data_IF_871099952284
#
_entry.id   IF_871099952284
#
_cell.length_a   1.000
_cell.length_b   1.000
_cell.length_c   1.000
_cell.angle_alpha   90.00
_cell.angle_beta   90.00
_cell.angle_gamma   90.00
#
_symmetry.space_group_name_H-M   'P 1'
#
loop_
_entity.id
_entity.type
_entity.pdbx_description
1 polymer ?
#
# COMPACT_ATOMS: atom_id res chain seq x y z
N UNK A 1 32.90 38.55 35.00
CA UNK A 1 33.10 37.65 34.33
C UNK A 1 34.41 37.59 33.16
N UNK A 2 35.46 36.97 33.49
CA UNK A 2 36.16 36.83 32.46
C UNK A 2 36.45 36.34 30.71
N UNK A 3 36.45 36.94 30.07
CA UNK A 3 35.83 35.95 28.59
C UNK A 3 36.51 34.87 28.76
N UNK A 4 37.75 34.55 29.04
CA UNK A 4 38.21 32.96 28.79
C UNK A 4 37.08 32.06 29.95
N UNK A 5 36.72 32.75 30.96
CA UNK A 5 35.82 31.92 31.71
C UNK A 5 34.86 31.30 31.41
N UNK A 6 33.88 32.74 29.94
CA UNK A 6 32.54 32.23 29.51
C UNK A 6 33.09 31.45 28.43
N UNK A 7 33.81 31.37 27.80
CA UNK A 7 34.27 30.31 26.27
C UNK A 7 34.85 28.56 27.08
N UNK A 8 35.24 28.78 27.86
CA UNK A 8 35.39 27.58 28.41
C UNK A 8 33.98 26.47 29.13
N UNK A 9 33.39 27.92 29.48
CA UNK A 9 31.90 27.10 29.58
C UNK A 9 31.26 26.57 28.79
N UNK A 10 31.10 27.45 27.50
CA UNK A 10 30.27 27.15 26.44
C UNK A 10 31.25 25.94 25.91
N UNK A 11 32.24 25.58 25.68
CA UNK A 11 33.09 24.47 25.02
C UNK A 11 32.78 23.04 25.84
N UNK A 12 32.89 23.34 27.49
CA UNK A 12 32.08 22.05 28.59
C UNK A 12 31.04 22.08 27.49
N UNK A 13 29.64 22.50 27.80
CA UNK A 13 28.32 22.59 27.61
C UNK A 13 28.26 21.77 26.38
N UNK A 14 29.18 21.94 25.01
CA UNK A 14 29.42 21.74 23.61
C UNK A 14 29.74 20.22 24.04
N UNK A 15 30.70 19.67 24.39
CA UNK A 15 31.45 18.85 24.36
C UNK A 15 30.16 17.80 24.97
N UNK A 16 29.62 18.15 26.23
CA UNK A 16 28.52 17.19 27.04
C UNK A 16 27.39 16.80 26.43
N UNK A 17 27.40 18.00 25.46
CA UNK A 17 26.08 17.84 24.72
C UNK A 17 26.56 16.58 23.06
N UNK A 18 27.85 16.65 23.04
CA UNK A 18 28.06 15.59 21.95
C UNK A 18 28.35 14.16 22.48
N UNK A 19 28.66 14.29 23.92
CA UNK A 19 28.95 13.01 24.50
C UNK A 19 28.41 11.97 24.91
N UNK A 20 27.00 12.95 25.31
CA UNK A 20 25.47 12.32 25.49
C UNK A 20 24.26 11.49 24.50
N UNK A 21 24.93 12.17 23.03
CA UNK A 21 24.01 12.12 21.98
C UNK A 21 24.46 11.24 20.79
N UNK A 22 24.91 9.55 21.15
CA UNK A 22 24.38 8.99 20.42
C UNK A 22 24.96 7.78 20.85
N UNK A 23 24.21 6.60 22.03
CA UNK A 23 24.32 5.70 22.02
C UNK A 23 23.10 4.81 21.68
N UNK A 24 22.60 4.18 20.56
CA UNK A 24 21.59 3.49 19.95
C UNK A 24 20.83 2.59 21.64
N UNK A 25 19.82 2.90 21.59
CA UNK A 25 19.29 2.39 23.32
C UNK A 25 18.96 0.64 23.00
N UNK A 26 20.26 -0.12 22.88
CA UNK A 26 20.01 -1.55 22.29
C UNK A 26 18.56 -2.04 23.54
N UNK A 27 17.76 -3.01 22.82
CA UNK A 27 16.79 -3.13 24.27
C UNK A 27 17.70 -4.96 24.56
N UNK A 28 16.91 -4.94 25.96
CA UNK A 28 18.19 -6.21 26.69
C UNK A 28 16.92 -7.42 26.78
N UNK A 29 17.88 -8.39 25.78
CA UNK A 29 16.96 -9.15 25.65
C UNK A 29 17.84 -10.22 26.63
N UNK A 30 16.29 -10.99 27.73
CA UNK A 30 17.16 -12.34 28.63
C UNK A 30 17.82 -13.42 27.46
N UNK A 31 18.85 -14.11 28.26
CA UNK A 31 19.83 -15.10 27.68
C UNK A 31 20.48 -14.54 26.34
N UNK A 32 21.37 -13.67 26.10
CA UNK A 32 22.33 -12.79 24.95
C UNK A 32 23.84 -13.38 24.85
N UNK A 33 23.73 -13.74 23.76
CA UNK A 33 25.28 -14.40 23.76
C UNK A 33 26.34 -13.07 23.32
N UNK A 34 25.98 -11.81 23.68
CA UNK A 34 26.79 -10.84 23.25
C UNK A 34 26.23 -10.66 21.56
N UNK A 35 26.31 -11.70 20.61
CA UNK A 35 26.09 -11.46 19.27
C UNK A 35 24.69 -11.18 18.88
N UNK A 36 24.43 -10.49 18.52
CA UNK A 36 22.72 -10.21 18.00
C UNK A 36 22.96 -9.99 16.20
N UNK A 37 24.29 -10.06 16.43
CA UNK A 37 23.98 -10.17 14.22
C UNK A 37 23.22 -11.12 14.30
N UNK A 38 22.56 -12.14 14.23
CA UNK A 38 21.57 -13.42 14.19
C UNK A 38 20.02 -12.69 14.08
N UNK A 39 19.51 -11.73 14.87
CA UNK A 39 18.56 -11.20 14.53
C UNK A 39 18.44 -10.50 13.43
N UNK A 40 18.98 -9.60 13.40
CA UNK A 40 18.89 -8.38 12.68
C UNK A 40 18.50 -8.66 11.08
N UNK A 41 19.49 -10.27 10.62
CA UNK A 41 18.52 -10.33 9.54
C UNK A 41 17.50 -11.35 9.75
N UNK A 42 17.24 -12.12 10.49
CA UNK A 42 16.15 -12.49 10.91
C UNK A 42 14.74 -12.21 10.74
N UNK A 43 14.56 -10.66 11.30
CA UNK A 43 13.30 -9.83 11.41
C UNK A 43 13.50 -8.83 10.04
N UNK A 44 14.10 -9.57 9.15
CA UNK A 44 13.86 -8.53 7.65
C UNK A 44 13.88 -9.31 6.69
N UNK A 45 13.66 -10.89 7.30
CA UNK A 45 13.39 -12.01 6.29
C UNK A 45 12.30 -11.82 5.91
N UNK A 46 11.37 -11.12 4.67
CA UNK A 46 9.90 -11.83 4.37
C UNK A 46 10.35 -12.94 3.97
N UNK A 47 9.09 -14.02 4.38
CA UNK A 47 8.75 -15.15 4.11
C UNK A 47 7.35 -15.21 2.94
N UNK A 48 7.91 -14.92 1.68
CA UNK A 48 6.50 -15.25 0.71
C UNK A 48 6.35 -16.70 0.73
N UNK A 49 5.02 -16.77 0.96
CA UNK A 49 4.14 -18.63 1.00
C UNK A 49 4.85 -18.84 -0.64
N UNK A 50 6.03 -19.79 -0.71
CA UNK A 50 6.35 -20.25 -1.78
C UNK A 50 5.37 -20.69 -2.61
N UNK A 51 3.84 -20.96 -2.43
CA UNK A 51 2.70 -21.43 -3.55
C UNK A 51 2.57 -20.84 -5.13
N UNK A 52 4.34 -21.18 -5.33
CA UNK A 52 3.65 -20.97 -6.98
C UNK A 52 3.12 -21.77 -7.64
N UNK A 53 1.86 -21.52 -7.39
CA UNK A 53 0.74 -22.00 -8.35
C UNK A 53 0.81 -21.54 -9.63
N UNK A 54 0.81 -22.86 -10.19
CA UNK A 54 0.42 -22.64 -12.01
C UNK A 54 -0.79 -22.02 -11.72
N UNK A 55 -0.86 -20.02 -12.89
CA UNK A 55 -1.78 -19.94 -13.37
C UNK A 55 -2.71 -20.87 -13.66
N UNK A 56 -4.07 -20.53 -13.40
CA UNK A 56 -5.10 -21.69 -14.70
C UNK A 56 -4.99 -21.23 -15.62
N UNK A 57 -5.30 -22.87 -16.52
CA UNK A 57 -4.76 -22.32 -17.85
C UNK A 57 -5.26 -21.70 -19.05
N UNK A 58 -6.36 -21.39 -18.49
CA UNK A 58 -6.86 -19.95 -18.95
C UNK A 58 -6.43 -18.26 -19.06
N UNK A 59 -5.74 -18.35 -17.64
CA UNK A 59 -4.65 -17.55 -17.65
C UNK A 59 -3.74 -17.01 -18.12
N UNK A 60 -2.94 -17.96 -18.31
CA UNK A 60 -1.28 -18.41 -18.66
C UNK A 60 -1.26 -18.27 -20.08
N UNK A 61 -2.02 -17.85 -20.62
CA UNK A 61 -1.63 -18.02 -22.08
C UNK A 61 -2.29 -16.11 -22.83
N UNK A 62 -2.37 -15.51 -21.68
CA UNK A 62 -3.29 -14.07 -22.00
C UNK A 62 -2.33 -13.00 -22.12
N UNK A 63 -2.52 -12.18 -23.02
CA UNK A 63 -1.57 -10.87 -23.67
C UNK A 63 -2.00 -10.17 -22.17
N UNK A 64 -0.58 -9.49 -22.13
CA UNK A 64 -0.26 -8.26 -21.44
C UNK A 64 -1.73 -6.90 -21.49
N UNK A 65 -1.94 -6.55 -19.92
CA UNK A 65 -2.99 -5.46 -20.52
C UNK A 65 -2.07 -4.06 -21.36
N UNK A 66 -3.71 -3.70 -22.12
CA UNK A 66 -2.91 -2.50 -22.79
C UNK A 66 -2.76 -1.20 -21.87
N UNK A 67 -1.58 -0.92 -22.19
CA UNK A 67 -1.00 0.40 -21.45
C UNK A 67 -1.39 1.58 -22.01
N UNK A 68 -0.91 2.65 -21.85
CA UNK A 68 -0.78 3.75 -22.23
C UNK A 68 0.64 3.84 -23.96
N UNK A 69 1.65 3.28 -23.37
CA UNK A 69 2.81 2.85 -23.97
C UNK A 69 2.47 1.57 -24.99
N UNK A 70 1.57 1.03 -24.99
CA UNK A 70 1.57 -0.16 -25.66
C UNK A 70 -0.33 -0.18 -26.51
N UNK A 71 -0.73 0.85 -26.67
CA UNK A 71 -1.93 1.57 -27.41
C UNK A 71 -2.06 0.79 -29.10
N UNK A 72 -1.60 -0.44 -29.17
CA UNK A 72 -1.95 -0.97 -30.73
C UNK A 72 -2.93 -2.21 -30.52
N UNK A 73 -3.70 -1.80 -31.35
CA UNK A 73 -4.66 -2.83 -31.39
C UNK A 73 -4.73 -3.56 -32.97
N UNK A 74 -4.15 -4.73 -32.28
CA UNK A 74 -3.59 -5.92 -33.56
C UNK A 74 -4.74 -6.13 -34.47
N UNK A 75 -6.00 -6.01 -33.64
CA UNK A 75 -7.12 -6.93 -34.28
C UNK A 75 -8.29 -6.36 -33.53
N UNK A 76 -9.49 -6.05 -34.68
CA UNK A 76 -10.83 -5.59 -34.19
C UNK A 76 -11.51 -6.46 -34.46
N UNK A 77 -12.27 -7.38 -33.36
CA UNK A 77 -13.11 -8.31 -33.16
C UNK A 77 -14.51 -7.99 -33.21
N UNK A 78 -15.26 -8.41 -34.36
CA UNK A 78 -16.95 -7.83 -34.98
C UNK A 78 -17.42 -9.19 -34.38
N UNK A 79 -18.15 -8.77 -32.63
CA UNK A 79 -18.80 -10.07 -32.43
C UNK A 79 -20.14 -9.99 -32.47
N UNK A 80 -21.18 -10.80 -32.69
CA UNK A 80 -22.14 -10.80 -32.58
C UNK A 80 -22.56 -10.90 -31.35
N UNK A 81 -24.03 -10.65 -31.01
CA UNK A 81 -24.69 -10.76 -29.78
C UNK A 81 -24.61 -11.91 -29.27
N UNK A 82 -25.45 -12.63 -29.91
CA UNK A 82 -25.09 -14.65 -29.91
C UNK A 82 -24.15 -14.96 -29.56
N UNK A 83 -23.15 -14.77 -30.68
CA UNK A 83 -21.84 -14.94 -30.29
C UNK A 83 -20.75 -14.68 -28.49
N UNK A 84 -21.23 -13.59 -28.21
CA UNK A 84 -21.28 -12.60 -26.89
C UNK A 84 -21.81 -13.42 -26.02
N UNK A 85 -23.44 -14.02 -26.08
CA UNK A 85 -23.92 -14.35 -25.18
C UNK A 85 -23.28 -15.98 -25.16
N UNK A 86 -22.87 -16.72 -26.03
CA UNK A 86 -22.28 -18.12 -26.59
C UNK A 86 -21.32 -18.84 -25.93
N UNK A 87 -20.44 -17.67 -26.07
CA UNK A 87 -19.03 -17.26 -25.47
C UNK A 87 -18.79 -17.19 -24.22
N UNK A 88 -19.47 -16.05 -23.14
CA UNK A 88 -19.90 -16.15 -22.16
C UNK A 88 -20.63 -17.11 -21.16
N UNK A 89 -21.27 -17.61 -21.42
CA UNK A 89 -21.99 -19.13 -21.18
C UNK A 89 -21.02 -20.28 -21.14
N UNK A 90 -20.17 -20.12 -22.26
CA UNK A 90 -19.09 -21.58 -22.08
C UNK A 90 -18.31 -20.98 -21.26
N UNK A 91 -17.46 -19.58 -21.00
CA UNK A 91 -16.16 -19.83 -20.04
C UNK A 91 -16.46 -18.78 -18.84
N UNK A 92 -17.92 -18.86 -18.68
CA UNK A 92 -18.03 -18.03 -17.47
C UNK A 92 -17.40 -18.89 -15.90
N UNK A 93 -17.12 -18.14 -15.23
CA UNK A 93 -16.60 -18.80 -13.68
C UNK A 93 -16.86 -18.20 -12.47
N UNK A 94 -18.42 -18.14 -12.80
CA UNK A 94 -18.88 -17.53 -11.74
C UNK A 94 -19.33 -18.33 -10.77
N UNK A 95 -18.65 -18.45 -9.35
CA UNK A 95 -19.29 -18.76 -8.33
C UNK A 95 -20.95 -19.47 -8.60
N UNK A 96 -21.41 -20.88 -8.58
CA UNK A 96 -22.58 -21.05 -8.58
C UNK A 96 -23.25 -21.03 -7.26
N UNK A 97 -24.19 -19.94 -6.80
CA UNK A 97 -24.80 -19.78 -5.52
C UNK A 97 -26.00 -21.03 -5.17
N UNK A 98 -25.30 -21.77 -4.70
CA UNK A 98 -26.04 -23.08 -4.03
C UNK A 98 -27.35 -22.57 -3.47
N UNK A 99 -27.46 -21.19 -2.74
CA UNK A 99 -28.59 -21.46 -1.55
C UNK A 99 -28.41 -19.96 -0.78
N UNK A 100 -27.67 -19.17 -1.05
CA UNK A 100 -27.21 -17.40 -0.62
C UNK A 100 -28.72 -16.75 -1.06
N UNK A 101 -29.00 -16.40 0.27
CA UNK A 101 -30.44 -15.69 0.07
C UNK A 101 -29.98 -14.41 -0.77
N UNK A 102 -30.14 -13.89 -1.90
CA UNK A 102 -30.17 -12.48 -2.59
C UNK A 102 -31.60 -11.73 -2.33
N UNK A 103 -31.59 -10.49 -2.28
CA UNK A 103 -32.99 -9.80 -1.63
C UNK A 103 -33.27 -9.96 -3.05
N UNK A 104 -34.56 -10.59 -3.46
CA UNK A 104 -35.18 -10.11 -4.59
C UNK A 104 -36.52 -9.37 -4.41
N UNK A 105 -36.88 -8.74 -5.36
CA UNK A 105 -37.90 -7.79 -4.77
C UNK A 105 -39.11 -8.18 -3.98
N UNK A 106 -39.04 -9.64 -4.24
CA UNK A 106 -40.39 -10.09 -2.80
C UNK A 106 -39.53 -10.31 -1.22
N UNK A 107 -38.51 -10.08 -0.50
CA UNK A 107 -37.46 -10.02 0.06
C UNK A 107 -36.56 -11.26 0.06
N UNK A 108 -36.36 -11.96 1.16
CA UNK A 108 -35.02 -12.91 1.37
C UNK A 108 -35.64 -14.66 1.16
N UNK A 109 -35.68 -14.39 0.22
CA UNK A 109 -36.23 -16.66 -0.40
C UNK A 109 -35.08 -17.00 -1.00
N UNK A 110 -35.05 -18.03 -0.78
CA UNK A 110 -33.97 -19.29 -1.39
C UNK A 110 -33.85 -19.00 -2.62
N UNK A 111 -33.78 -18.83 -3.44
CA UNK A 111 -33.97 -18.64 -4.93
C UNK A 111 -32.83 -19.92 -5.80
N UNK A 112 -33.69 -21.40 -5.07
CA UNK A 112 -33.27 -22.13 -5.97
C UNK A 112 -33.82 -22.69 -6.72
N UNK A 113 -33.45 -22.29 -8.53
CA UNK A 113 -34.05 -22.69 -9.56
C UNK A 113 -34.09 -22.00 -10.51
N UNK A 114 -34.02 -20.14 -9.80
CA UNK A 114 -34.41 -18.74 -10.75
C UNK A 114 -33.07 -18.42 -11.62
N UNK A 115 -33.32 -17.87 -12.79
CA UNK A 115 -32.07 -17.34 -13.40
C UNK A 115 -31.13 -16.48 -12.20
N UNK A 116 -30.17 -16.38 -11.96
CA UNK A 116 -29.16 -15.35 -10.85
C UNK A 116 -29.87 -14.37 -11.50
N UNK A 117 -30.67 -13.15 -10.74
CA UNK A 117 -30.97 -12.22 -10.74
C UNK A 117 -30.21 -11.09 -10.67
N UNK A 118 -29.14 -11.77 -9.41
CA UNK A 118 -28.01 -10.76 -9.29
C UNK A 118 -27.13 -10.34 -9.97
N UNK A 119 -27.13 -11.50 -11.18
CA UNK A 119 -25.72 -11.15 -12.09
C UNK A 119 -26.28 -10.20 -13.24
N UNK A 120 -27.87 -9.77 -13.27
CA UNK A 120 -28.32 -8.59 -13.82
C UNK A 120 -28.40 -7.36 -13.25
N UNK A 121 -28.82 -7.38 -11.85
CA UNK A 121 -28.82 -5.89 -11.10
C UNK A 121 -27.79 -5.43 -10.30
N UNK A 122 -26.77 -6.88 -9.82
CA UNK A 122 -25.79 -6.45 -8.72
C UNK A 122 -24.64 -7.34 -9.28
N UNK A 123 -23.97 -7.63 -10.46
CA UNK A 123 -22.88 -8.58 -11.02
C UNK A 123 -21.42 -8.45 -9.85
N UNK A 124 -21.19 -6.77 -9.06
CA UNK A 124 -20.45 -7.18 -8.10
C UNK A 124 -20.50 -7.81 -6.77
N UNK A 125 -21.68 -8.08 -6.48
CA UNK A 125 -22.09 -9.21 -5.46
C UNK A 125 -21.81 -10.70 -5.69
N UNK A 126 -21.63 -11.08 -7.19
CA UNK A 126 -21.79 -12.48 -7.60
C UNK A 126 -20.34 -12.55 -7.68
N UNK A 127 -19.33 -13.59 -6.60
CA UNK A 127 -18.74 -14.04 -6.55
C UNK A 127 -17.87 -14.77 -7.74
N UNK A 128 -16.74 -14.65 -8.04
CA UNK A 128 -15.70 -15.51 -8.89
C UNK A 128 -14.54 -16.54 -8.51
N UNK A 129 -14.12 -17.50 -9.04
CA UNK A 129 -12.90 -18.02 -8.87
C UNK A 129 -11.97 -16.46 -8.92
N UNK A 130 -11.64 -15.64 -9.62
CA UNK A 130 -11.12 -14.77 -9.90
C UNK A 130 -10.88 -13.66 -8.30
N UNK A 131 -11.93 -13.96 -7.31
CA UNK A 131 -11.97 -12.83 -6.74
C UNK A 131 -10.71 -12.77 -5.31
N UNK A 132 -10.03 -13.61 -4.83
CA UNK A 132 -9.15 -13.46 -4.58
C UNK A 132 -7.66 -13.41 -5.03
N UNK A 133 -7.50 -13.36 -6.35
CA UNK A 133 -6.55 -12.81 -7.27
C UNK A 133 -6.97 -11.49 -7.43
N UNK A 134 -7.73 -10.82 -7.20
CA UNK A 134 -8.31 -9.20 -7.33
C UNK A 134 -8.14 -8.88 -6.24
N UNK A 135 -8.48 -9.32 -5.17
CA UNK A 135 -8.27 -8.54 -3.66
C UNK A 135 -6.85 -8.17 -3.27
N UNK A 136 -6.14 -9.33 -3.52
CA UNK A 136 -4.32 -9.79 -3.29
C UNK A 136 -3.88 -8.33 -4.31
N UNK A 137 -4.10 -8.90 -5.79
CA UNK A 137 -3.82 -7.59 -6.72
C UNK A 137 -4.03 -5.98 -6.38
N UNK A 138 -4.97 -5.63 -5.27
CA UNK A 138 -6.03 -4.29 -5.13
C UNK A 138 -4.56 -3.39 -4.72
N UNK A 139 -4.34 -2.42 -5.24
CA UNK A 139 -3.32 -1.33 -4.77
C UNK A 139 -3.46 -1.23 -3.77
N UNK A 140 -4.57 -1.04 -3.18
CA UNK A 140 -5.50 0.19 -2.23
C UNK A 140 -5.57 -0.63 -0.95
N UNK A 141 -5.78 -2.49 -0.94
CA UNK A 141 -6.15 -3.47 0.11
C UNK A 141 -4.99 -4.61 0.14
N UNK A 142 -5.04 -4.71 -0.94
CA UNK A 142 -4.50 -5.69 -1.56
C UNK A 142 -3.22 -6.25 -0.05
N UNK A 143 -2.71 -7.28 -0.65
CA UNK A 143 -0.97 -7.79 0.17
C UNK A 143 -0.14 -6.82 0.03
N UNK A 144 0.01 -6.04 -1.10
CA UNK A 144 1.36 -5.72 -1.18
C UNK A 144 1.34 -3.69 -1.04
N UNK A 145 -0.35 -3.97 -1.01
CA UNK A 145 -0.81 -2.89 -0.11
C UNK A 145 -0.52 -2.22 1.31
N UNK A 146 -0.36 -3.35 1.81
CA UNK A 146 -0.08 -4.03 3.48
C UNK A 146 1.69 -3.93 3.60
N UNK A 147 2.29 -4.67 3.17
CA UNK A 147 3.59 -4.88 3.05
C UNK A 147 4.17 -3.26 2.80
N UNK A 148 3.56 -2.73 1.74
CA UNK A 148 4.44 -1.33 1.18
C UNK A 148 4.44 -0.06 2.49
N UNK A 149 2.97 -0.14 3.73
CA UNK A 149 3.23 0.58 4.85
C UNK A 149 4.23 0.22 5.70
N UNK A 150 5.24 -0.75 5.58
CA UNK A 150 6.42 -1.07 6.09
C UNK A 150 7.73 -0.79 5.60
N UNK A 151 7.79 0.01 4.26
CA UNK A 151 8.79 0.48 3.56
C UNK A 151 9.48 1.44 4.47
N UNK A 152 10.66 1.58 3.70
CA UNK A 152 11.36 2.38 4.81
C UNK A 152 11.25 3.98 4.78
N UNK A 153 10.50 4.82 4.86
CA UNK A 153 10.34 6.18 4.45
C UNK A 153 11.49 7.38 4.71
N UNK A 154 11.87 7.94 4.09
CA UNK A 154 13.22 8.56 3.73
C UNK A 154 12.68 9.89 3.65
N UNK A 155 12.71 11.14 4.95
CA UNK A 155 11.80 12.09 4.51
C UNK A 155 13.32 13.48 4.67
N UNK A 156 13.78 14.16 3.78
CA UNK A 156 14.85 15.09 3.89
C UNK A 156 14.79 16.50 3.55
N UNK A 157 14.82 17.44 4.54
CA UNK A 157 14.50 18.39 3.85
C UNK A 157 15.77 19.52 4.47
N UNK A 158 16.07 20.28 2.91
CA UNK A 158 17.04 21.36 3.19
C UNK A 158 16.81 23.23 2.80
N UNK A 159 16.54 23.78 3.84
CA UNK A 159 16.02 24.86 3.69
C UNK A 159 17.57 26.12 3.57
N UNK A 160 18.38 26.49 2.52
CA UNK A 160 19.07 27.35 2.35
C UNK A 160 18.43 28.92 2.06
N UNK A 161 18.54 29.52 3.32
CA UNK A 161 17.90 31.02 2.63
C UNK A 161 19.22 31.58 3.19
N UNK A 162 19.56 32.93 2.46
CA UNK A 162 20.35 33.60 2.74
C UNK A 162 19.42 35.23 2.72
N UNK A 163 18.69 35.42 4.27
CA UNK A 163 17.86 36.45 4.27
C UNK A 163 18.80 37.73 4.19
N UNK A 164 19.00 38.54 2.71
CA UNK A 164 19.68 39.91 2.84
C UNK A 164 18.70 40.75 2.48
N UNK A 165 17.56 40.52 2.67
CA UNK A 165 16.83 42.04 2.70
C UNK A 165 16.74 42.22 4.26
N UNK A 166 16.74 43.46 4.11
CA UNK A 166 16.34 43.80 5.29
C UNK A 166 14.71 43.88 5.58
N UNK A 167 14.01 43.18 6.83
CA UNK A 167 12.57 42.83 7.02
C UNK A 167 12.97 44.22 8.42
N UNK A 168 11.31 45.12 7.96
CA UNK A 168 10.99 46.19 8.86
C UNK A 168 10.44 45.23 9.70
N UNK A 169 11.27 44.85 10.74
CA UNK A 169 10.11 44.00 11.85
C UNK A 169 9.86 45.54 12.52
N UNK A 170 8.68 45.69 12.58
CA UNK A 170 7.93 46.81 13.09
C UNK A 170 8.56 46.46 14.76
N UNK A 171 9.52 47.77 14.77
CA UNK A 171 9.56 47.55 16.20
C UNK A 171 8.69 47.60 17.35
N UNK A 172 8.68 47.43 18.67
CA UNK A 172 7.82 47.50 19.36
C UNK A 172 6.53 48.63 19.33
N UNK A 173 6.39 49.67 18.92
CA UNK A 173 5.54 50.74 18.52
C UNK A 173 4.29 50.53 17.63
N UNK A 174 4.12 49.13 16.95
CA UNK A 174 2.93 48.69 15.84
C UNK A 174 2.30 47.66 16.44
N UNK A 175 2.33 47.22 17.81
CA UNK A 175 1.24 46.66 18.37
C UNK A 175 0.58 47.40 19.31
N UNK A 176 0.58 48.62 18.94
CA UNK A 176 -0.85 49.82 19.82
C UNK A 176 -2.07 50.11 19.05
N UNK A 177 -1.94 50.01 17.89
CA UNK A 177 -3.27 50.38 16.93
C UNK A 177 -3.21 48.47 16.06
N UNK A 178 -3.30 47.95 16.12
CA UNK A 178 -4.97 46.80 15.91
C UNK A 178 -4.72 45.81 16.97
#
# INVERSE_FOLDING_TARGET
MPRFARQLWVAITSISLLAGGCAPRQPFYFFEDGDLSHYVGAIQKLEYPDSCEAPLDEASGTAEPLMLSNARFDQIWELSLEEAISTALANGKVLRNLGGRFQSFGGPRPQTGEPAVSLLTSPSATPTIYDPAIAETDPFRGVESALALFDAQLSSSLTWERQNRPQNIGGVGNLIFQ
#
